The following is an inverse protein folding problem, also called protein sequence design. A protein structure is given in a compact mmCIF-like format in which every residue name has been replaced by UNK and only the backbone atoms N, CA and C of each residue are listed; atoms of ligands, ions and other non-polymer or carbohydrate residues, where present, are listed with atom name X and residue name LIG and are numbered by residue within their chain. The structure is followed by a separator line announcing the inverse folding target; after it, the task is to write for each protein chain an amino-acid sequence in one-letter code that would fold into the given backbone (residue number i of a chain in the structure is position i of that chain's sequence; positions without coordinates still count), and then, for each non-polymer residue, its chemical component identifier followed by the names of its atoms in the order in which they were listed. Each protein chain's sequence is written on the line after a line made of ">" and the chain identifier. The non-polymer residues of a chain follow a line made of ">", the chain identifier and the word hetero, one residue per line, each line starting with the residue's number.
data_IF_498086000350
#
_entry.id   IF_498086000350
#
_cell.length_a   1.000
_cell.length_b   1.000
_cell.length_c   1.000
_cell.angle_alpha   90.00
_cell.angle_beta   90.00
_cell.angle_gamma   90.00
#
_symmetry.space_group_name_H-M   'P 1'
#
loop_
_entity.id
_entity.type
_entity.pdbx_description
1 polymer ?
#
# COMPACT_ATOMS: atom_id res chain seq x y z
N UNK A 1 7.20 6.68 27.09
CA UNK A 1 6.68 6.15 25.89
C UNK A 1 6.55 4.88 25.80
N UNK A 2 5.40 3.75 26.42
CA UNK A 2 5.37 2.56 25.76
C UNK A 2 6.11 2.16 24.78
N UNK A 3 7.34 1.13 24.88
CA UNK A 3 7.54 0.44 23.48
C UNK A 3 6.18 -0.78 23.24
N UNK A 4 5.90 -0.64 22.23
CA UNK A 4 4.73 -2.01 21.90
C UNK A 4 5.34 -2.81 21.53
N UNK A 5 5.16 -3.57 22.27
CA UNK A 5 5.70 -5.59 22.36
C UNK A 5 5.07 -5.88 20.89
N UNK A 6 6.10 -6.52 20.44
CA UNK A 6 5.69 -7.20 18.73
C UNK A 6 5.00 -8.64 19.59
N UNK A 7 3.59 -8.70 18.80
CA UNK A 7 3.05 -10.27 18.77
C UNK A 7 3.79 -11.16 18.59
N UNK A 8 4.75 -11.66 18.12
CA UNK A 8 6.30 -12.87 18.64
C UNK A 8 6.33 -12.89 20.09
N UNK A 9 6.45 -11.68 20.49
CA UNK A 9 6.99 -11.54 22.00
C UNK A 9 6.24 -11.46 23.36
N UNK A 10 4.69 -11.55 22.73
CA UNK A 10 3.48 -12.29 23.41
C UNK A 10 3.23 -13.13 23.33
N UNK A 11 3.49 -14.04 21.66
CA UNK A 11 3.22 -15.36 21.79
C UNK A 11 4.68 -15.93 22.55
N UNK A 12 5.91 -15.73 22.76
CA UNK A 12 6.59 -16.39 23.81
C UNK A 12 6.43 -16.58 24.85
N UNK A 13 6.17 -15.06 25.18
CA UNK A 13 5.99 -14.77 26.90
C UNK A 13 4.34 -15.60 27.08
N UNK A 14 3.55 -15.97 26.59
CA UNK A 14 2.31 -16.54 26.74
C UNK A 14 2.36 -17.88 26.35
N UNK A 15 3.70 -18.48 25.65
CA UNK A 15 3.21 -19.97 25.15
C UNK A 15 2.54 -20.14 24.04
N UNK A 16 2.20 -19.41 23.47
CA UNK A 16 0.97 -19.01 22.51
C UNK A 16 1.19 -18.97 20.70
N UNK A 17 0.88 -19.79 19.71
CA UNK A 17 1.12 -19.06 18.60
C UNK A 17 0.87 -17.64 18.03
N UNK A 18 1.83 -16.88 17.55
CA UNK A 18 1.68 -16.00 16.68
C UNK A 18 -0.04 -15.69 16.25
N UNK A 19 -0.20 -16.63 15.46
CA UNK A 19 -1.62 -16.42 14.63
C UNK A 19 -2.65 -16.30 15.68
N UNK A 20 -2.58 -17.30 16.80
CA UNK A 20 -3.64 -16.71 18.14
C UNK A 20 -3.47 -15.37 18.70
N UNK A 21 -2.53 -14.78 19.20
CA UNK A 21 -2.29 -13.39 19.32
C UNK A 21 -2.73 -12.75 18.64
N UNK A 22 -2.66 -12.80 17.26
CA UNK A 22 -3.42 -12.14 16.02
C UNK A 22 -4.66 -12.14 16.39
N UNK A 23 -5.36 -13.33 16.21
CA UNK A 23 -6.72 -13.83 16.37
C UNK A 23 -7.79 -12.83 17.53
N UNK A 24 -7.13 -12.97 18.83
CA UNK A 24 -7.01 -11.97 20.03
C UNK A 24 -7.48 -10.62 20.06
N UNK A 25 -6.24 -10.23 19.14
CA UNK A 25 -6.01 -8.75 18.67
C UNK A 25 -7.18 -8.36 17.70
N UNK A 26 -8.08 -8.95 16.98
CA UNK A 26 -8.94 -8.72 16.02
C UNK A 26 -10.23 -8.56 16.65
N UNK A 27 -10.12 -9.89 17.45
CA UNK A 27 -11.76 -10.17 18.78
C UNK A 27 -11.59 -8.90 19.95
N UNK A 28 -10.82 -8.16 20.01
CA UNK A 28 -10.55 -7.38 21.10
C UNK A 28 -10.43 -5.92 20.17
N UNK A 29 -10.72 -5.89 18.68
CA UNK A 29 -10.94 -4.74 17.96
C UNK A 29 -9.81 -4.19 17.89
N UNK A 30 -8.72 -4.62 17.92
CA UNK A 30 -7.30 -4.12 16.78
C UNK A 30 -7.43 -4.02 15.34
N UNK A 31 -7.67 -2.96 14.92
CA UNK A 31 -7.56 -3.03 13.42
C UNK A 31 -5.96 -2.44 13.05
N UNK A 32 -5.54 -3.26 12.38
CA UNK A 32 -4.01 -3.73 11.55
C UNK A 32 -4.07 -2.44 10.76
N UNK A 33 -2.98 -1.92 10.29
CA UNK A 33 -2.62 -0.56 9.53
C UNK A 33 -2.49 -1.31 8.29
N UNK A 34 -2.44 -2.83 8.13
CA UNK A 34 -2.80 -3.10 6.85
C UNK A 34 -4.38 -3.37 6.36
N UNK A 35 -5.17 -4.06 7.66
CA UNK A 35 -6.28 -4.00 7.27
C UNK A 35 -7.25 -2.39 7.15
N UNK A 36 -6.57 -1.85 7.70
CA UNK A 36 -7.27 -0.21 7.17
C UNK A 36 -6.82 0.48 6.25
N UNK A 37 -5.56 -0.36 5.28
CA UNK A 37 -4.99 0.26 4.05
C UNK A 37 -6.00 -0.12 3.17
N UNK A 38 -6.39 -2.10 2.97
CA UNK A 38 -7.14 -2.77 2.13
C UNK A 38 -8.39 -1.79 2.34
N UNK A 39 -9.17 -1.25 3.18
CA UNK A 39 -10.44 -1.04 4.03
C UNK A 39 -10.64 0.12 2.57
N UNK A 40 -9.40 0.90 2.38
CA UNK A 40 -9.38 2.03 1.87
C UNK A 40 -8.85 1.99 0.54
N UNK A 41 -8.29 1.08 -0.13
CA UNK A 41 -7.73 0.95 -1.39
C UNK A 41 -8.94 1.42 -2.40
N UNK A 42 -8.32 2.23 -3.84
CA UNK A 42 -9.51 3.04 -4.58
C UNK A 42 -10.29 1.84 -5.57
N UNK A 43 -9.93 0.46 -5.26
CA UNK A 43 -10.68 -0.31 -6.19
C UNK A 43 -11.09 -1.91 -5.23
N UNK A 44 -12.04 -2.34 -5.56
CA UNK A 44 -12.00 -3.88 -5.38
C UNK A 44 -11.56 -4.93 -6.17
N UNK A 45 -10.16 -5.27 -5.53
CA UNK A 45 -8.63 -6.10 -6.37
C UNK A 45 -9.45 -7.35 -6.18
N UNK A 46 -9.07 -8.31 -7.16
CA UNK A 46 -9.04 -9.60 -7.51
C UNK A 46 -8.22 -10.15 -6.52
N UNK A 47 -8.12 -11.01 -5.12
CA UNK A 47 -7.05 -11.85 -4.60
C UNK A 47 -6.24 -12.54 -5.67
N UNK A 48 -6.82 -12.61 -7.15
CA UNK A 48 -5.31 -13.14 -8.19
C UNK A 48 -4.78 -12.22 -8.74
N UNK A 49 -4.88 -11.05 -7.84
CA UNK A 49 -4.09 -9.86 -8.27
C UNK A 49 -3.00 -9.40 -7.26
N UNK A 50 -3.06 -9.88 -6.58
CA UNK A 50 -2.24 -9.74 -4.81
C UNK A 50 -0.91 -10.04 -5.26
N UNK A 51 -0.26 -10.72 -5.85
CA UNK A 51 1.22 -11.03 -6.18
C UNK A 51 1.26 -9.64 -7.02
N UNK A 52 0.85 -9.08 -7.60
CA UNK A 52 1.58 -8.04 -8.72
C UNK A 52 2.34 -6.85 -7.86
N UNK A 53 3.47 -6.74 -8.09
CA UNK A 53 4.58 -6.12 -7.65
C UNK A 53 3.80 -4.20 -7.50
N UNK A 54 3.26 -3.96 -8.45
CA UNK A 54 2.52 -2.45 -8.31
C UNK A 54 1.23 -2.44 -7.47
N UNK A 55 0.37 -3.67 -7.11
CA UNK A 55 -0.22 -3.62 -5.59
C UNK A 55 0.53 -3.72 -4.37
N UNK A 56 1.24 -4.47 -4.41
CA UNK A 56 2.69 -4.47 -3.35
C UNK A 56 2.99 -3.01 -3.00
N UNK A 57 3.80 -2.23 -4.30
CA UNK A 57 3.94 -0.71 -4.05
C UNK A 57 2.90 0.12 -3.45
N UNK A 58 1.34 0.39 -4.03
CA UNK A 58 0.55 0.76 -3.34
C UNK A 58 -0.17 0.45 -1.94
N UNK A 59 -0.34 -0.62 -1.78
CA UNK A 59 -0.60 -0.86 -0.07
C UNK A 59 1.02 -0.98 0.98
N UNK A 60 2.01 -1.16 0.05
CA UNK A 60 3.20 -0.10 0.99
C UNK A 60 3.23 0.93 1.25
N UNK A 61 3.02 1.73 0.23
CA UNK A 61 2.96 3.27 0.07
C UNK A 61 1.85 3.64 1.41
N UNK A 62 0.40 2.76 0.88
CA UNK A 62 -0.84 2.73 1.96
C UNK A 62 -0.29 3.14 3.60
N UNK A 63 0.45 1.35 3.71
CA UNK A 63 0.96 1.21 4.81
C UNK A 63 1.93 2.23 5.62
N UNK A 64 3.16 2.71 5.11
CA UNK A 64 3.77 4.19 5.18
C UNK A 64 3.28 5.28 5.40
N UNK A 65 2.11 5.72 4.90
CA UNK A 65 1.54 6.64 5.00
C UNK A 65 0.62 6.82 6.34
N UNK A 66 0.19 5.48 6.77
CA UNK A 66 -0.53 5.16 7.91
C UNK A 66 0.18 5.12 9.11
N UNK A 67 0.95 4.63 8.96
CA UNK A 67 2.09 3.96 9.89
C UNK A 67 3.18 4.46 9.90
N UNK A 68 3.81 5.28 9.44
CA UNK A 68 4.91 6.33 9.55
C UNK A 68 6.09 5.50 8.57
N UNK A 69 7.43 6.77 7.84
CA UNK A 69 8.23 5.69 6.99
C UNK A 69 9.30 5.09 8.22
N UNK A 70 9.25 5.27 9.54
CA UNK A 70 10.25 4.50 10.74
C UNK A 70 9.60 3.33 10.63
N UNK A 71 7.81 2.75 10.89
CA UNK A 71 7.93 1.81 11.00
C UNK A 71 8.18 0.47 9.59
N UNK A 72 8.66 0.81 8.53
CA UNK A 72 8.84 0.56 7.44
C UNK A 72 10.62 -0.04 7.25
N UNK A 73 10.84 -1.21 7.30
CA UNK A 73 11.60 -1.75 7.01
C UNK A 73 12.73 -1.04 5.96
N UNK A 74 14.36 -0.38 5.84
CA UNK A 74 15.11 0.33 5.03
C UNK A 74 14.73 -0.76 3.61
N UNK A 75 14.78 -1.78 3.45
CA UNK A 75 14.46 -2.67 2.47
C UNK A 75 13.13 -2.42 1.72
N UNK A 76 12.36 -2.06 2.53
CA UNK A 76 10.56 -1.80 2.21
C UNK A 76 10.55 -0.27 1.57
N UNK A 77 11.96 0.76 2.32
CA UNK A 77 11.83 2.00 1.79
C UNK A 77 12.55 1.95 0.12
N UNK A 78 13.79 1.03 0.17
CA UNK A 78 14.00 1.31 -1.10
C UNK A 78 12.96 0.89 -2.23
N UNK A 79 12.10 0.18 -2.19
CA UNK A 79 11.43 -0.41 -2.78
C UNK A 79 10.34 0.72 -3.61
N UNK A 80 10.06 1.45 -2.24
CA UNK A 80 8.74 2.45 -2.39
C UNK A 80 9.90 3.69 -3.23
N UNK A 81 11.28 3.86 -2.80
CA UNK A 81 12.15 4.72 -3.69
C UNK A 81 12.03 4.49 -5.18
N UNK A 82 12.08 3.10 -5.37
CA UNK A 82 11.87 2.88 -6.74
C UNK A 82 10.70 3.03 -7.41
N UNK A 83 9.37 2.67 -6.60
CA UNK A 83 8.15 3.01 -7.01
C UNK A 83 7.53 4.54 -7.21
N UNK A 84 8.26 5.11 -6.52
CA UNK A 84 8.14 6.83 -6.33
C UNK A 84 9.19 7.40 -7.64
N UNK A 85 9.75 6.69 -7.53
CA UNK A 85 11.14 7.03 -9.09
C UNK A 85 10.43 6.91 -10.33
N UNK A 86 9.51 5.86 -10.70
CA UNK A 86 8.58 5.53 -11.66
C UNK A 86 7.51 6.14 -11.87
N UNK A 87 6.96 6.78 -10.76
CA UNK A 87 5.49 7.44 -11.04
C UNK A 87 6.24 9.63 -11.12
N UNK A 88 7.01 9.42 -10.69
CA UNK A 88 7.67 11.21 -10.71
C UNK A 88 8.24 11.39 -12.04
N UNK A 89 9.54 10.35 -12.15
CA UNK A 89 10.01 10.68 -13.58
C UNK A 89 8.93 9.92 -14.51
N UNK A 90 8.17 9.19 -15.02
CA UNK A 90 7.73 9.22 -15.78
C UNK A 90 6.13 9.80 -15.80
N UNK A 91 5.84 10.84 -15.37
CA UNK A 91 4.30 11.56 -14.52
C UNK A 91 3.27 10.51 -15.08
N UNK A 92 3.47 9.73 -14.28
CA UNK A 92 2.15 8.40 -14.44
C UNK A 92 2.30 8.31 -13.42
N UNK A 93 0.94 7.84 -13.04
CA UNK A 93 -0.11 7.41 -11.68
C UNK A 93 -0.45 5.68 -11.93
N UNK A 94 -0.74 4.57 -10.71
CA UNK A 94 -1.71 3.41 -10.68
C UNK A 94 -2.72 3.42 -11.01
N UNK A 95 -2.78 2.63 -12.06
CA UNK A 95 -4.58 2.36 -12.02
C UNK A 95 -4.34 0.49 -12.11
N UNK A 96 -5.86 0.26 -11.81
CA UNK A 96 -6.00 -0.99 -11.73
C UNK A 96 -7.89 -1.24 -12.49
N UNK A 97 -7.51 -2.34 -13.26
CA UNK A 97 -8.37 -3.05 -14.60
C UNK A 97 -7.75 -4.46 -14.58
N UNK A 98 -8.84 -5.32 -14.28
CA UNK A 98 -8.58 -6.93 -14.47
C UNK A 98 -8.27 -7.26 -15.74
N UNK A 99 -8.64 -6.43 -16.84
CA UNK A 99 -8.50 -6.70 -18.53
C UNK A 99 -6.92 -5.99 -18.96
N UNK A 100 -5.95 -5.33 -17.87
CA UNK A 100 -5.18 -4.79 -18.00
C UNK A 100 -3.68 -6.35 -18.09
N UNK A 101 -2.98 -6.23 -19.26
CA UNK A 101 -1.96 -7.21 -19.70
C UNK A 101 -0.95 -6.79 -19.13
N UNK A 102 -0.46 -7.86 -18.60
CA UNK A 102 1.15 -8.01 -18.08
C UNK A 102 2.10 -7.26 -18.88
N UNK A 103 3.06 -6.75 -18.78
CA UNK A 103 3.76 -5.78 -19.72
C UNK A 103 5.22 -6.03 -18.79
N UNK A 104 5.49 -7.32 -19.83
CA UNK A 104 7.33 -7.79 -19.39
C UNK A 104 8.16 -6.94 -19.17
N UNK A 105 8.43 -6.78 -17.99
CA UNK A 105 9.87 -5.52 -17.22
C UNK A 105 9.42 -4.55 -16.48
N UNK A 106 8.03 -4.52 -16.58
CA UNK A 106 7.33 -3.29 -16.13
C UNK A 106 5.95 -3.91 -14.98
N UNK A 107 5.33 -4.78 -14.84
CA UNK A 107 4.64 -5.72 -14.38
C UNK A 107 4.53 -7.33 -14.51
N UNK A 108 4.73 -7.72 -13.56
CA UNK A 108 4.61 -9.23 -13.61
C UNK A 108 3.93 -10.16 -13.21
N UNK A 109 2.11 -9.50 -13.19
CA UNK A 109 0.74 -9.98 -13.71
C UNK A 109 0.08 -9.05 -14.42
N UNK A 110 -1.17 -9.23 -14.88
CA UNK A 110 -2.39 -8.78 -15.10
C UNK A 110 -2.43 -7.31 -13.86
N UNK A 111 -3.92 -7.00 -14.44
CA UNK A 111 -4.45 -6.08 -13.31
C UNK A 111 -4.11 -4.59 -13.39
N UNK A 112 -2.91 -4.56 -13.08
CA UNK A 112 -2.50 -3.16 -12.69
C UNK A 112 -1.44 -2.47 -14.01
N UNK A 113 -1.36 -1.18 -14.14
CA UNK A 113 -0.85 -0.58 -15.35
C UNK A 113 -0.43 0.99 -14.41
N UNK A 114 0.78 1.40 -14.87
CA UNK A 114 1.24 2.65 -15.00
C UNK A 114 0.40 3.47 -16.19
N UNK A 115 -0.30 4.31 -15.81
CA UNK A 115 -0.84 5.06 -16.81
C UNK A 115 -1.05 6.24 -16.52
N UNK A 116 -0.74 7.19 -17.62
CA UNK A 116 -0.10 8.83 -17.82
C UNK A 116 -1.49 9.44 -17.39
N UNK A 117 -0.47 10.56 -15.97
CA UNK A 117 -1.06 11.24 -15.18
C UNK A 117 -1.72 12.28 -15.74
N UNK A 118 -3.04 12.43 -15.38
CA UNK A 118 -4.38 13.82 -15.74
C UNK A 118 -4.16 14.67 -15.17
N UNK A 119 -5.16 15.65 -15.05
CA UNK A 119 -5.20 17.03 -14.39
C UNK A 119 -6.33 16.63 -13.26
N UNK A 120 -7.05 15.83 -12.75
CA UNK A 120 -7.64 15.01 -12.21
C UNK A 120 -6.60 14.42 -10.96
N UNK A 121 -5.90 13.93 -11.17
CA UNK A 121 -5.05 13.21 -10.79
C UNK A 121 -4.35 13.67 -9.67
N UNK A 122 -3.86 15.40 -9.57
CA UNK A 122 -3.20 15.91 -8.79
C UNK A 122 -2.34 15.48 -8.48
N UNK A 123 -1.72 15.23 -7.27
CA UNK A 123 -0.64 14.73 -6.55
C UNK A 123 -0.76 13.03 -6.07
N UNK A 124 -2.10 12.83 -6.32
CA UNK A 124 -2.41 10.98 -6.21
C UNK A 124 -1.36 10.25 -6.91
N UNK A 125 -0.96 9.12 -5.94
CA UNK A 125 -0.11 8.24 -6.76
C UNK A 125 -1.40 7.14 -7.77
N UNK A 126 -2.25 7.03 -7.33
CA UNK A 126 -3.84 6.56 -8.12
C UNK A 126 -4.43 6.87 -9.48
N UNK A 127 -4.53 6.43 -10.41
CA UNK A 127 -5.67 7.65 -10.79
C UNK A 127 -7.36 8.03 -10.66
N UNK A 128 -7.71 9.24 -10.87
CA UNK A 128 -8.94 9.31 -10.57
C UNK A 128 -9.59 9.68 -11.82
N UNK A 129 -10.79 8.88 -11.47
CA UNK A 129 -11.35 8.51 -12.58
C UNK A 129 -12.82 7.66 -12.39
N UNK A 130 -14.15 7.55 -13.36
CA UNK A 130 -14.91 6.25 -12.87
C UNK A 130 -14.97 5.27 -12.21
N UNK A 131 -15.34 4.91 -11.66
CA UNK A 131 -15.33 3.75 -10.63
C UNK A 131 -14.70 4.04 -9.47
N UNK A 132 -13.51 4.81 -9.73
CA UNK A 132 -12.47 4.88 -8.84
C UNK A 132 -12.75 5.77 -7.00
N UNK A 133 -12.93 4.82 -6.01
CA UNK A 133 -13.09 5.76 -5.00
C UNK A 133 -12.18 6.07 -3.77
N UNK A 134 -12.09 7.36 -3.71
CA UNK A 134 -11.25 7.78 -2.84
C UNK A 134 -11.96 8.01 -1.38
N UNK A 135 -11.68 7.28 0.23
CA UNK A 135 -12.39 7.70 1.18
C UNK A 135 -11.67 9.04 1.93
N UNK A 136 -12.26 9.77 2.73
CA UNK A 136 -11.60 10.28 3.51
C UNK A 136 -10.40 10.25 3.66
N UNK A 137 -10.12 9.25 4.18
CA UNK A 137 -8.67 8.50 4.95
C UNK A 137 -7.91 8.17 3.48
N UNK A 138 -8.27 7.76 2.57
CA UNK A 138 -7.70 7.71 1.24
C UNK A 138 -7.37 8.59 0.55
N UNK A 139 -7.83 10.15 0.93
CA UNK A 139 -7.72 11.11 0.31
C UNK A 139 -6.41 11.88 1.05
N UNK A 140 -5.82 10.99 2.34
CA UNK A 140 -4.43 11.37 2.91
C UNK A 140 -3.73 10.24 2.18
N UNK A 141 -3.73 8.98 2.14
CA UNK A 141 -3.15 7.72 1.71
C UNK A 141 -2.61 7.73 0.46
N UNK A 142 -3.02 8.27 -0.04
CA UNK A 142 -2.62 8.28 -1.38
C UNK A 142 -2.10 9.17 -2.24
N UNK A 143 -1.74 10.02 -1.29
CA UNK A 143 -0.73 11.43 -2.17
C UNK A 143 0.52 10.87 -2.22
N UNK A 144 1.36 11.59 -3.08
CA UNK A 144 2.93 11.27 -3.51
C UNK A 144 3.29 12.23 -1.80
N UNK A 145 3.83 11.93 -0.99
CA UNK A 145 4.52 12.45 0.01
C UNK A 145 5.97 13.80 -0.19
N UNK A 146 5.64 14.58 0.56
CA UNK A 146 6.65 16.18 0.12
C UNK A 146 7.42 16.02 0.22
N UNK A 147 7.72 15.01 1.14
CA UNK A 147 9.13 14.76 1.58
C UNK A 147 10.17 13.70 1.48
N UNK A 148 9.74 13.66 0.51
CA UNK A 148 10.33 12.42 -0.11
C UNK A 148 11.59 12.71 -1.50
N UNK A 149 12.45 13.20 -1.03
CA UNK A 149 14.03 13.64 -2.02
C UNK A 149 13.94 12.87 -3.01
N UNK A 150 13.76 13.00 -4.25
CA UNK A 150 14.37 12.22 -4.99
C UNK A 150 15.41 12.61 -5.92
N UNK A 151 16.60 12.88 -4.68
CA UNK A 151 18.09 12.85 -5.28
C UNK A 151 18.57 11.43 -5.57
#
# INVERSE_FOLDING_TARGET
>A
MSKGVRQSEIAREYGVSRQYVGQLAKQGGYDSPITKVSRNLPWEVDPAFYANTIYKGVTLHGHMMLAGKEKISATSQNKLLGFYRKLIRFNVVVDYDPDYLAQPGLTNTNGFAYVPRGAADKDYIIKVRPGVRITPLGEKLWRLPSDWALD
#
